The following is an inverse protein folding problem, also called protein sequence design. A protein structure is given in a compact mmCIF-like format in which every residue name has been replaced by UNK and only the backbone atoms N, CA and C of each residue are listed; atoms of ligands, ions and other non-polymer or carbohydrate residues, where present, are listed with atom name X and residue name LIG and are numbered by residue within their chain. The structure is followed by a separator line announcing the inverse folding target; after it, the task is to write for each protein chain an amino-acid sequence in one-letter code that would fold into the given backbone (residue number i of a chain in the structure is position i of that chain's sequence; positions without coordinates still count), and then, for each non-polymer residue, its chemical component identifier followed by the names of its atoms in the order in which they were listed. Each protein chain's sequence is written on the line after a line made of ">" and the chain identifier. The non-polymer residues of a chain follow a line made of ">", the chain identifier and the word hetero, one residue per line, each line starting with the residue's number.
data_IF_310435322521
#
_entry.id   IF_310435322521
#
_cell.length_a   1.000
_cell.length_b   1.000
_cell.length_c   1.000
_cell.angle_alpha   90.00
_cell.angle_beta   90.00
_cell.angle_gamma   90.00
#
_symmetry.space_group_name_H-M   'P 1'
#
loop_
_entity.id
_entity.type
_entity.pdbx_description
1 polymer ?
#
# COMPACT_ATOMS: atom_id res chain seq x y z
N UNK A 1 -19.56 -12.37 -9.50
CA UNK A 1 -19.58 -10.96 -9.04
C UNK A 1 -18.08 -10.74 -9.62
N UNK A 2 -18.12 -8.86 -10.25
CA UNK A 2 -17.16 -8.62 -11.17
C UNK A 2 -16.14 -7.58 -9.80
N UNK A 3 -15.14 -8.55 -10.42
CA UNK A 3 -13.81 -8.04 -9.22
C UNK A 3 -13.64 -6.25 -9.55
N UNK A 4 -13.60 -5.95 -10.84
CA UNK A 4 -13.10 -4.52 -10.93
C UNK A 4 -14.84 -4.18 -11.17
N UNK A 5 -14.46 -2.75 -11.03
CA UNK A 5 -15.94 -1.43 -11.15
C UNK A 5 -15.12 -0.53 -11.74
N UNK A 6 -15.99 0.19 -12.87
CA UNK A 6 -15.79 1.25 -13.21
C UNK A 6 -15.31 2.70 -12.25
N UNK A 7 -14.78 3.63 -12.41
CA UNK A 7 -13.28 4.43 -11.91
C UNK A 7 -14.64 5.19 -11.13
N UNK A 8 -15.75 5.73 -12.10
CA UNK A 8 -16.97 6.02 -11.09
C UNK A 8 -17.38 5.98 -10.18
N UNK A 9 -17.98 4.35 -10.46
CA UNK A 9 -18.52 3.87 -9.45
C UNK A 9 -17.84 3.56 -7.90
N UNK A 10 -16.29 3.23 -8.50
CA UNK A 10 -15.47 3.20 -7.31
C UNK A 10 -15.36 4.45 -6.68
N UNK A 11 -15.26 5.91 -6.59
CA UNK A 11 -15.39 6.77 -6.47
C UNK A 11 -16.42 7.12 -6.12
N UNK A 12 -17.58 6.96 -6.37
CA UNK A 12 -19.52 7.15 -6.24
C UNK A 12 -19.14 6.93 -4.84
N UNK A 13 -19.19 5.09 -4.77
CA UNK A 13 -18.78 4.61 -3.12
C UNK A 13 -18.04 4.91 -2.27
N UNK A 14 -17.20 5.63 -2.36
CA UNK A 14 -16.11 5.97 -1.42
C UNK A 14 -16.08 7.75 -1.06
N UNK A 15 -17.03 8.36 -1.86
CA UNK A 15 -17.03 9.85 -1.86
C UNK A 15 -16.00 10.69 -2.39
N UNK A 16 -15.70 9.73 -3.40
CA UNK A 16 -14.38 10.42 -4.33
C UNK A 16 -14.42 11.10 -5.27
N UNK A 17 -13.65 11.92 -5.82
CA UNK A 17 -13.72 13.10 -7.39
C UNK A 17 -13.19 12.18 -8.25
N UNK A 18 -13.94 11.77 -9.42
CA UNK A 18 -13.54 10.90 -10.71
C UNK A 18 -12.52 12.00 -11.29
N UNK A 19 -12.42 12.81 -11.34
CA UNK A 19 -11.69 13.93 -12.14
C UNK A 19 -10.04 13.89 -11.57
N UNK A 20 -9.66 13.49 -9.81
CA UNK A 20 -8.77 13.46 -9.38
C UNK A 20 -8.04 11.99 -9.48
N UNK A 21 -6.93 12.28 -9.61
CA UNK A 21 -5.94 10.99 -9.00
C UNK A 21 -5.86 10.92 -7.92
N UNK A 22 -6.02 9.59 -7.01
CA UNK A 22 -5.62 9.19 -6.49
C UNK A 22 -4.18 8.02 -6.10
N UNK A 23 -3.59 8.26 -4.73
CA UNK A 23 -2.38 7.41 -4.57
C UNK A 23 -3.22 6.92 -3.39
N UNK A 24 -2.81 5.26 -3.50
CA UNK A 24 -3.06 4.81 -1.88
C UNK A 24 -1.97 5.00 -1.17
N UNK A 25 -1.99 5.37 0.20
CA UNK A 25 -1.13 5.08 1.18
C UNK A 25 -2.19 3.49 2.09
N UNK A 26 -1.20 2.64 2.06
CA UNK A 26 -1.02 1.56 2.76
C UNK A 26 -0.95 1.61 4.35
N UNK A 27 -1.48 1.82 5.06
CA UNK A 27 -0.77 1.99 6.55
C UNK A 27 -0.28 0.51 7.25
N UNK A 28 0.66 0.43 8.10
CA UNK A 28 0.98 -0.72 8.91
C UNK A 28 0.82 -0.48 10.43
N UNK A 29 1.19 -1.69 11.36
CA UNK A 29 0.06 -1.51 12.58
C UNK A 29 1.73 -1.04 13.46
N UNK A 30 1.48 -1.00 14.91
CA UNK A 30 1.89 -0.30 15.49
C UNK A 30 3.20 -1.32 15.85
N UNK A 31 3.53 -2.78 16.03
CA UNK A 31 4.38 -3.24 16.05
C UNK A 31 5.51 -3.59 15.23
N UNK A 32 5.06 -2.85 14.01
CA UNK A 32 5.92 -3.15 12.68
C UNK A 32 6.58 -1.74 12.20
N UNK A 33 5.42 -0.92 12.44
CA UNK A 33 5.94 0.63 12.22
C UNK A 33 4.83 1.96 13.09
N UNK A 34 5.84 1.50 14.51
CA UNK A 34 4.60 2.89 15.54
C UNK A 34 4.65 4.00 14.89
N UNK A 35 5.43 4.86 14.22
CA UNK A 35 5.30 6.05 13.85
C UNK A 35 4.43 6.36 12.32
N UNK A 36 4.22 4.89 12.14
CA UNK A 36 3.72 5.39 10.29
C UNK A 36 2.90 6.55 10.05
N UNK A 37 2.12 6.78 11.02
CA UNK A 37 1.01 8.15 10.65
C UNK A 37 1.72 9.25 10.43
N UNK A 38 3.13 9.45 10.37
CA UNK A 38 3.96 10.49 10.09
C UNK A 38 4.27 10.43 8.57
N UNK A 39 4.85 9.31 8.53
CA UNK A 39 5.06 9.02 6.82
C UNK A 39 3.54 9.22 6.28
N UNK A 40 2.79 9.17 6.24
CA UNK A 40 1.05 9.58 5.78
C UNK A 40 0.72 11.01 6.29
N UNK A 41 1.44 11.40 7.16
CA UNK A 41 1.83 13.04 7.13
C UNK A 41 2.56 13.59 6.14
N UNK A 42 3.85 12.86 6.03
CA UNK A 42 4.94 13.61 4.94
C UNK A 42 4.00 13.19 3.57
N UNK A 43 3.51 12.60 3.10
CA UNK A 43 2.85 12.22 2.25
C UNK A 43 1.36 12.75 1.77
N UNK A 44 1.07 13.45 2.91
CA UNK A 44 -0.06 14.13 2.86
C UNK A 44 0.75 16.04 2.31
N UNK A 45 1.19 16.24 2.85
CA UNK A 45 1.83 17.17 2.54
C UNK A 45 2.63 17.36 0.90
N UNK A 46 3.48 16.55 0.59
CA UNK A 46 3.70 16.59 -0.69
C UNK A 46 2.67 16.25 -2.15
N UNK A 47 1.69 15.82 -1.13
CA UNK A 47 0.29 15.78 -1.88
C UNK A 47 -0.30 17.55 -1.73
N UNK A 48 -0.15 17.94 -1.06
CA UNK A 48 -0.71 19.44 -0.90
C UNK A 48 -0.04 19.93 -1.54
N UNK A 49 1.23 20.25 -1.31
CA UNK A 49 2.48 20.85 -2.68
C UNK A 49 2.08 20.86 -3.93
N UNK A 50 1.80 19.15 -4.26
CA UNK A 50 1.56 19.21 -5.42
C UNK A 50 0.47 19.78 -6.51
N UNK A 51 -0.86 19.95 -5.36
CA UNK A 51 -1.75 20.56 -5.63
C UNK A 51 -1.63 22.41 -5.75
N UNK A 52 -0.88 22.74 -4.71
CA UNK A 52 -0.83 24.15 -5.14
C UNK A 52 0.25 24.43 -6.59
N UNK A 53 0.93 23.44 -6.92
CA UNK A 53 1.70 23.23 -8.32
C UNK A 53 0.65 23.09 -9.14
N UNK A 54 -0.62 23.04 -8.90
CA UNK A 54 -2.02 22.92 -10.16
C UNK A 54 -2.31 21.35 -10.41
N UNK A 55 -1.65 19.76 -9.67
CA UNK A 55 -1.67 19.19 -9.65
C UNK A 55 -3.38 18.35 -9.48
N UNK A 56 -4.41 18.10 -10.02
CA UNK A 56 -5.66 17.37 -9.04
C UNK A 56 -5.37 15.49 -8.80
N UNK A 57 -4.62 15.59 -7.16
CA UNK A 57 -4.01 14.75 -6.76
C UNK A 57 -4.53 14.77 -5.16
N UNK A 58 -4.95 13.35 -4.43
CA UNK A 58 -5.29 12.91 -3.66
C UNK A 58 -4.88 12.11 -2.92
N UNK A 59 -5.01 11.26 -1.77
CA UNK A 59 -4.49 10.21 -0.96
C UNK A 59 -6.15 9.09 -0.68
N UNK A 60 -6.08 7.83 -1.03
CA UNK A 60 -6.58 7.14 -0.28
C UNK A 60 -6.07 6.42 0.99
N UNK A 61 -6.04 6.60 2.14
CA UNK A 61 -5.44 5.99 3.15
C UNK A 61 -6.21 4.49 3.51
N UNK A 62 -5.88 3.22 3.10
CA UNK A 62 -5.93 2.25 3.57
C UNK A 62 -5.32 1.85 4.96
N UNK A 63 -6.20 2.06 5.74
CA UNK A 63 -5.42 1.38 7.28
C UNK A 63 -5.48 0.20 6.98
N UNK A 64 -4.33 -0.61 8.23
CA UNK A 64 -4.45 -1.46 8.63
C UNK A 64 -5.26 -2.40 9.70
N UNK A 65 -6.03 -3.49 9.14
CA UNK A 65 -7.31 -4.04 9.47
C UNK A 65 -7.61 -3.86 11.17
N UNK A 66 -5.94 -4.19 11.81
CA UNK A 66 -5.75 -4.67 12.82
C UNK A 66 -5.57 -3.40 14.33
N UNK A 67 -5.58 -2.58 13.78
CA UNK A 67 -4.47 -1.16 14.51
C UNK A 67 -5.86 -0.61 14.82
N UNK A 68 -6.36 -0.42 16.13
CA UNK A 68 -7.12 -0.10 16.79
C UNK A 68 -6.93 1.67 17.71
N UNK A 69 -5.28 1.65 17.36
CA UNK A 69 -4.58 3.27 18.08
C UNK A 69 -5.38 4.23 18.25
N UNK A 70 -5.84 4.85 17.51
CA UNK A 70 -6.07 6.34 16.82
C UNK A 70 -5.24 7.22 16.34
N UNK A 71 -3.87 6.25 16.22
CA UNK A 71 -2.82 7.19 16.19
C UNK A 71 -2.79 7.99 14.44
N UNK A 72 -3.34 7.11 13.62
CA UNK A 72 -3.74 8.27 12.89
C UNK A 72 -4.96 9.09 12.56
N UNK A 73 -5.51 9.26 13.29
CA UNK A 73 -6.85 10.13 13.79
C UNK A 73 -6.56 11.57 13.71
N UNK A 74 -5.04 12.22 14.38
CA UNK A 74 -4.76 13.93 14.11
C UNK A 74 -4.56 13.88 12.71
N UNK A 75 -3.68 13.27 11.72
CA UNK A 75 -3.47 13.49 11.21
C UNK A 75 -4.59 13.08 9.85
N UNK A 76 -5.34 12.22 9.78
CA UNK A 76 -6.72 12.20 8.90
C UNK A 76 -7.38 13.59 9.47
N UNK A 77 -7.97 14.26 10.85
CA UNK A 77 -8.85 15.63 10.83
C UNK A 77 -7.57 16.43 10.25
N UNK A 78 -6.15 16.55 10.22
CA UNK A 78 -5.68 17.62 9.64
C UNK A 78 -5.74 17.55 8.10
N UNK A 79 -5.37 16.50 7.15
CA UNK A 79 -5.11 16.54 6.32
C UNK A 79 -6.60 15.97 5.57
N UNK A 80 -7.89 16.34 5.78
CA UNK A 80 -8.85 15.61 5.18
C UNK A 80 -9.34 16.24 3.80
N UNK A 81 -8.80 16.94 3.71
CA UNK A 81 -8.72 17.81 2.32
C UNK A 81 -8.28 17.09 1.10
N UNK A 82 -6.61 16.50 1.49
CA UNK A 82 -6.63 15.71 0.42
C UNK A 82 -6.33 14.30 1.07
N UNK A 83 -7.09 13.54 1.97
CA UNK A 83 -6.69 12.26 2.46
C UNK A 83 -8.68 11.85 2.29
N UNK A 84 -8.74 10.54 1.89
CA UNK A 84 -9.97 10.02 2.45
C UNK A 84 -9.80 8.86 2.58
N UNK A 85 -10.30 8.46 3.90
CA UNK A 85 -9.61 7.07 4.75
C UNK A 85 -10.84 5.99 4.16
N UNK A 86 -10.67 4.96 3.41
CA UNK A 86 -10.96 3.48 3.53
C UNK A 86 -10.57 2.58 4.06
N UNK A 87 -11.33 2.05 4.93
CA UNK A 87 -11.05 1.17 5.80
C UNK A 87 -11.74 -0.46 5.07
N UNK A 88 -10.81 -1.21 5.49
CA UNK A 88 -10.62 -2.56 5.10
C UNK A 88 -11.77 -3.37 5.82
N UNK A 89 -12.60 -4.06 4.84
CA UNK A 89 -14.02 -4.98 5.40
C UNK A 89 -13.69 -6.06 6.24
N UNK A 90 -12.82 -5.82 6.87
CA UNK A 90 -12.21 -7.43 8.03
C UNK A 90 -13.16 -7.63 9.14
N UNK A 91 -13.60 -8.80 9.45
CA UNK A 91 -14.43 -9.22 10.30
C UNK A 91 -13.62 -10.12 11.59
N UNK A 92 -14.08 -9.90 12.43
CA UNK A 92 -13.63 -10.58 14.23
C UNK A 92 -14.52 -11.91 13.27
N UNK A 93 -13.79 -12.84 13.20
CA UNK A 93 -14.07 -14.35 13.49
C UNK A 93 -14.12 -15.32 14.70
N UNK A 94 -13.68 -14.18 15.49
CA UNK A 94 -13.39 -14.90 16.79
C UNK A 94 -13.03 -13.65 17.78
N UNK A 95 -12.70 -13.64 19.06
CA UNK A 95 -11.94 -12.93 20.24
C UNK A 95 -10.55 -12.56 20.04
N UNK A 96 -9.54 -13.21 19.24
CA UNK A 96 -8.17 -12.94 19.49
C UNK A 96 -7.78 -11.91 18.49
N UNK A 97 -7.06 -11.66 17.96
CA UNK A 97 -6.24 -10.62 16.87
C UNK A 97 -6.29 -11.25 15.75
N UNK A 98 -5.81 -12.72 15.73
CA UNK A 98 -5.30 -13.52 14.71
C UNK A 98 -6.45 -13.74 14.21
N UNK A 99 -7.65 -13.39 14.70
CA UNK A 99 -8.90 -13.98 14.40
C UNK A 99 -9.83 -12.87 13.48
N UNK A 100 -9.11 -11.81 13.06
CA UNK A 100 -9.65 -11.07 12.20
C UNK A 100 -9.30 -11.04 10.93
N UNK A 101 -10.10 -11.72 9.64
CA UNK A 101 -10.06 -12.14 8.64
C UNK A 101 -10.91 -11.03 7.48
N UNK A 102 -10.11 -11.05 6.43
CA UNK A 102 -11.02 -10.29 5.09
C UNK A 102 -12.65 -10.65 4.67
N UNK A 103 -13.30 -10.43 4.81
CA UNK A 103 -14.32 -10.42 3.62
C UNK A 103 -14.25 -10.66 2.35
N UNK A 104 -15.65 -11.23 1.82
CA UNK A 104 -15.42 -11.72 0.62
C UNK A 104 -15.30 -10.06 -0.69
N UNK A 105 -16.36 -9.27 0.30
CA UNK A 105 -16.59 -7.71 -0.26
C UNK A 105 -15.30 -7.08 0.19
N UNK A 106 -14.34 -7.51 0.89
CA UNK A 106 -13.16 -6.69 1.08
C UNK A 106 -11.83 -7.11 -0.14
N UNK A 107 -11.80 -8.17 -0.80
CA UNK A 107 -11.23 -8.71 -1.54
C UNK A 107 -11.51 -7.50 -2.80
N UNK A 108 -12.93 -7.60 -3.22
CA UNK A 108 -13.26 -6.59 -4.07
C UNK A 108 -13.12 -5.06 -3.97
N UNK A 109 -12.61 -4.61 -2.81
CA UNK A 109 -12.14 -3.64 -2.44
C UNK A 109 -11.18 -3.25 -2.74
N UNK A 110 -9.89 -3.87 -1.79
CA UNK A 110 -8.91 -4.43 -2.51
C UNK A 110 -8.04 -4.29 -4.10
N UNK A 111 -8.66 -4.87 -4.68
CA UNK A 111 -8.58 -5.03 -5.93
C UNK A 111 -8.86 -3.54 -6.48
N UNK A 112 -10.15 -3.05 -6.26
CA UNK A 112 -10.14 -1.46 -7.41
C UNK A 112 -9.37 -0.45 -6.54
N UNK A 113 -9.56 -0.50 -5.16
CA UNK A 113 -7.88 0.33 -4.42
C UNK A 113 -6.69 -0.03 -5.34
N UNK A 114 -6.14 -1.05 -5.64
CA UNK A 114 -4.95 -1.27 -6.43
C UNK A 114 -5.74 -1.16 -7.86
N UNK A 115 -6.31 -0.65 -8.25
CA UNK A 115 -6.73 -0.60 -9.89
C UNK A 115 -6.78 0.98 -10.30
N UNK A 116 -7.63 1.65 -9.07
CA UNK A 116 -7.91 2.64 -9.38
C UNK A 116 -7.15 3.91 -8.46
N UNK A 117 -5.88 3.61 -8.38
CA UNK A 117 -4.76 4.24 -7.80
C UNK A 117 -3.65 4.52 -8.50
N UNK A 118 -2.83 5.42 -8.45
CA UNK A 118 -1.61 5.45 -9.35
C UNK A 118 -0.54 4.87 -9.15
N UNK A 119 -0.54 4.90 -7.47
CA UNK A 119 0.26 3.96 -7.34
C UNK A 119 0.43 3.64 -5.51
N UNK A 120 1.34 3.16 -5.03
CA UNK A 120 1.19 3.02 -3.30
C UNK A 120 2.26 3.32 -2.73
N UNK A 121 2.12 3.98 -1.41
CA UNK A 121 3.05 4.37 -0.57
C UNK A 121 3.02 3.67 0.65
N UNK A 122 3.81 2.60 1.01
CA UNK A 122 3.34 1.93 1.97
C UNK A 122 5.34 1.80 2.90
N UNK A 123 5.25 1.18 4.44
CA UNK A 123 6.41 0.73 4.91
C UNK A 123 6.20 -0.76 4.54
N UNK A 124 7.34 -0.81 4.08
CA UNK A 124 7.56 -2.70 4.00
C UNK A 124 7.08 -3.55 3.30
N UNK A 125 5.74 -3.60 3.66
CA UNK A 125 4.14 -4.26 2.95
C UNK A 125 4.16 -4.62 1.49
N UNK A 126 3.99 -6.44 1.76
CA UNK A 126 3.65 -6.69 0.10
C UNK A 126 2.87 -6.61 -0.31
N UNK A 127 2.00 -5.29 -0.30
CA UNK A 127 1.22 -4.60 -1.05
C UNK A 127 2.31 -3.86 -2.05
N UNK A 128 3.19 -4.00 -1.87
CA UNK A 128 3.93 -4.17 -3.67
C UNK A 128 3.26 -5.17 -4.76
N UNK A 129 3.21 -6.40 -4.31
CA UNK A 129 2.89 -7.16 -5.12
C UNK A 129 1.37 -7.40 -5.57
N UNK A 130 0.28 -6.85 -4.68
CA UNK A 130 -0.41 -6.54 -5.10
C UNK A 130 -0.33 -5.62 -6.10
N UNK A 131 -0.13 -4.02 -6.21
CA UNK A 131 -0.23 -3.10 -6.71
C UNK A 131 0.55 -3.58 -7.99
N UNK A 132 1.60 -3.97 -8.07
CA UNK A 132 2.66 -4.46 -9.06
C UNK A 132 1.83 -5.28 -10.47
N UNK A 133 1.13 -6.69 -9.62
CA UNK A 133 -0.20 -7.19 -10.41
C UNK A 133 -1.35 -6.13 -11.50
N UNK A 134 -1.20 -5.31 -11.10
CA UNK A 134 -2.00 -3.86 -12.01
C UNK A 134 -1.23 -3.40 -12.77
N UNK A 135 0.54 -3.26 -12.37
CA UNK A 135 0.94 -2.17 -13.19
C UNK A 135 1.71 -1.19 -12.39
N UNK A 136 1.02 -1.31 -11.00
CA UNK A 136 0.95 0.30 -10.59
C UNK A 136 2.52 0.20 -9.55
N UNK A 137 2.91 1.01 -9.54
CA UNK A 137 4.26 1.05 -8.81
C UNK A 137 4.32 1.08 -7.07
N UNK A 138 5.36 1.25 -6.81
CA UNK A 138 5.48 1.52 -5.58
C UNK A 138 6.51 2.24 -4.41
N UNK A 139 6.43 3.50 -3.76
CA UNK A 139 7.34 4.09 -3.01
C UNK A 139 7.72 3.26 -1.65
N UNK A 140 8.28 3.13 -1.10
CA UNK A 140 9.44 2.99 0.03
C UNK A 140 9.53 4.00 0.76
N UNK A 141 9.17 4.47 2.18
CA UNK A 141 9.80 5.44 2.70
C UNK A 141 10.76 4.38 3.73
N UNK A 142 12.59 5.15 3.76
CA UNK A 142 12.89 4.02 3.72
C UNK A 142 14.44 5.25 4.91
N UNK A 143 13.48 5.74 5.83
CA UNK A 143 14.48 7.13 6.66
C UNK A 143 13.13 6.96 8.15
N UNK A 144 14.04 6.98 9.26
CA UNK A 144 12.96 6.91 10.01
C UNK A 144 12.86 8.72 10.69
N UNK A 145 11.71 8.52 11.02
CA UNK A 145 10.60 9.80 11.59
C UNK A 145 11.73 10.71 13.09
N UNK A 146 11.33 11.67 12.98
CA UNK A 146 12.13 12.51 14.28
C UNK A 146 11.68 11.70 15.71
N UNK A 147 10.22 11.75 15.58
CA UNK A 147 9.88 11.27 16.77
C UNK A 147 10.45 9.74 17.15
N UNK A 148 10.64 9.25 16.59
CA UNK A 148 12.03 7.66 17.01
C UNK A 148 12.53 8.54 18.30
N UNK A 149 12.56 7.25 19.31
CA UNK A 149 13.31 7.78 20.51
C UNK A 149 13.66 6.21 21.38
N UNK A 150 14.65 5.58 21.99
CA UNK A 150 14.81 4.39 23.10
C UNK A 150 13.62 3.74 23.09
N UNK A 151 12.99 2.72 22.78
CA UNK A 151 11.97 1.90 22.64
C UNK A 151 11.04 1.90 21.63
N UNK A 152 11.28 2.72 21.29
CA UNK A 152 10.28 3.09 19.68
C UNK A 152 10.93 1.77 18.70
N UNK A 153 10.43 0.49 17.85
CA UNK A 153 11.19 0.26 16.87
C UNK A 153 11.24 0.89 15.84
N UNK A 154 12.92 0.73 15.19
CA UNK A 154 13.16 1.25 13.65
C UNK A 154 12.22 0.66 12.46
N UNK A 155 11.99 1.44 11.77
CA UNK A 155 11.52 0.85 10.03
C UNK A 155 12.63 0.01 9.38
N UNK A 156 13.94 0.78 9.50
CA UNK A 156 15.00 0.02 9.06
C UNK A 156 15.19 -1.58 9.12
N UNK A 157 14.93 -2.51 10.32
CA UNK A 157 14.61 -3.62 10.67
C UNK A 157 14.00 -4.68 9.36
N UNK A 158 12.91 -3.58 9.15
CA UNK A 158 11.54 -4.05 8.74
C UNK A 158 12.01 -4.75 7.00
N UNK A 159 12.63 -3.94 6.37
CA UNK A 159 13.40 -3.69 4.94
C UNK A 159 14.91 -4.73 5.03
N UNK A 160 15.01 -6.03 5.94
CA UNK A 160 15.36 -6.99 5.87
C UNK A 160 14.68 -8.37 6.53
N UNK A 161 13.31 -8.37 5.79
CA UNK A 161 12.27 -9.41 6.33
C UNK A 161 12.59 -10.08 4.73
N UNK A 162 12.22 -11.54 5.34
CA UNK A 162 12.20 -12.43 4.30
C UNK A 162 11.58 -12.15 2.73
N UNK A 163 10.72 -11.15 2.35
CA UNK A 163 10.40 -11.72 1.07
C UNK A 163 11.75 -10.31 0.35
N UNK A 164 12.11 -9.42 1.10
CA UNK A 164 13.15 -8.46 0.52
C UNK A 164 14.44 -9.43 -0.34
N UNK A 165 14.71 -10.73 0.51
CA UNK A 165 15.80 -11.57 0.19
C UNK A 165 15.68 -12.06 -1.49
N UNK A 166 13.99 -11.61 -1.76
CA UNK A 166 14.03 -12.60 -3.17
C UNK A 166 13.86 -11.30 -3.85
N UNK A 167 14.06 -9.54 -3.37
CA UNK A 167 14.17 -8.54 -4.56
C UNK A 167 15.23 -8.64 -5.20
N UNK A 168 15.13 -8.38 -6.92
CA UNK A 168 16.15 -8.69 -8.12
C UNK A 168 17.25 -7.79 -7.77
N UNK A 169 16.76 -6.03 -7.76
CA UNK A 169 17.53 -5.26 -7.57
C UNK A 169 17.36 -4.40 -6.53
N UNK A 170 17.68 -4.11 -5.67
CA UNK A 170 17.77 -3.26 -4.18
C UNK A 170 17.02 -2.18 -5.08
N UNK A 171 18.45 -0.90 -5.71
CA UNK A 171 17.76 0.02 -6.06
C UNK A 171 16.78 0.80 -6.84
N UNK A 172 16.43 -0.20 -7.96
CA UNK A 172 15.44 -0.17 -8.30
C UNK A 172 14.09 -1.16 -8.73
N UNK A 173 14.20 -1.75 -8.02
CA UNK A 173 12.66 -2.93 -7.81
C UNK A 173 11.58 -1.99 -7.49
N UNK A 174 11.86 -0.25 -6.66
CA UNK A 174 11.08 0.35 -6.01
C UNK A 174 11.21 1.38 -6.31
N UNK A 175 10.55 2.76 -5.62
CA UNK A 175 10.95 3.91 -5.44
C UNK A 175 11.29 3.74 -4.00
N UNK A 176 12.54 4.14 -3.73
CA UNK A 176 13.25 4.61 -2.22
C UNK A 176 13.01 6.15 -2.00
N UNK A 177 12.28 6.29 -0.71
CA UNK A 177 12.61 7.81 -0.43
C UNK A 177 13.20 7.88 0.63
N UNK A 178 14.28 7.75 0.76
CA UNK A 178 15.07 8.00 1.88
C UNK A 178 15.28 9.22 2.73
N UNK A 179 14.27 10.69 2.45
CA UNK A 179 13.81 11.28 3.23
C UNK A 179 12.48 12.10 3.11
N UNK A 180 12.17 12.44 4.03
CA UNK A 180 10.47 13.71 3.26
C UNK A 180 10.51 14.20 2.22
N UNK A 181 11.45 15.04 1.72
CA UNK A 181 11.72 15.35 0.22
C UNK A 181 11.43 14.44 -0.72
N UNK A 182 12.53 13.51 -0.53
CA UNK A 182 11.79 12.26 -1.78
C UNK A 182 10.61 11.34 -2.01
N UNK A 183 10.04 11.93 -1.21
CA UNK A 183 8.35 10.85 -1.16
C UNK A 183 8.31 11.97 -2.08
N UNK A 184 8.28 13.30 -2.23
CA UNK A 184 7.37 14.49 -3.01
C UNK A 184 8.41 14.23 -4.63
N UNK A 185 9.62 13.74 -4.32
CA UNK A 185 10.15 13.45 -5.87
C UNK A 185 9.69 12.20 -6.25
N UNK A 186 9.64 11.16 -5.25
CA UNK A 186 9.15 10.37 -5.95
C UNK A 186 7.51 10.24 -6.40
N UNK A 187 6.73 10.43 -5.95
CA UNK A 187 5.22 11.08 -6.50
C UNK A 187 5.59 11.60 -7.55
N UNK A 188 5.99 12.96 -7.91
CA UNK A 188 5.90 13.95 -9.09
C UNK A 188 6.54 12.75 -10.12
N UNK A 189 7.99 12.24 -9.67
CA UNK A 189 8.70 11.39 -10.94
C UNK A 189 7.34 10.24 -11.91
N UNK A 190 7.15 9.77 -10.61
CA UNK A 190 5.47 8.58 -11.02
C UNK A 190 4.41 8.93 -11.92
N UNK A 191 4.05 10.61 -11.21
CA UNK A 191 2.92 10.54 -11.96
C UNK A 191 3.45 11.26 -13.28
N UNK A 192 4.44 11.99 -13.66
CA UNK A 192 5.32 12.85 -14.54
C UNK A 192 5.48 11.42 -15.94
N UNK A 193 5.67 10.32 -15.34
CA UNK A 193 6.35 8.91 -16.16
C UNK A 193 8.25 9.15 -16.07
N UNK A 194 8.61 10.31 -15.43
CA UNK A 194 9.86 9.94 -15.45
C UNK A 194 10.50 8.88 -14.60
N UNK A 195 9.58 8.27 -13.65
CA UNK A 195 10.28 6.40 -13.04
C UNK A 195 8.93 6.28 -13.63
N UNK A 196 9.79 4.63 -13.56
CA UNK A 196 9.03 3.53 -14.14
C UNK A 196 10.02 2.30 -13.22
N UNK A 197 9.34 1.96 -12.00
CA UNK A 197 9.76 0.28 -11.52
C UNK A 197 9.52 -0.65 -12.05
N UNK A 198 8.14 -0.40 -12.17
CA UNK A 198 7.53 -1.59 -12.53
C UNK A 198 7.85 -3.11 -13.48
N UNK A 199 8.97 -2.71 -14.17
CA UNK A 199 9.59 -3.83 -15.30
C UNK A 199 10.29 -5.14 -14.09
N UNK A 200 10.93 -4.26 -13.58
CA UNK A 200 11.92 -4.76 -12.38
C UNK A 200 10.93 -5.21 -11.42
N UNK A 201 9.91 -4.33 -11.36
CA UNK A 201 8.89 -5.07 -9.69
C UNK A 201 8.30 -6.71 -9.99
N UNK A 202 7.80 -6.63 -11.25
CA UNK A 202 7.28 -7.33 -12.14
C UNK A 202 8.11 -8.53 -12.07
N UNK A 203 9.74 -8.44 -12.09
CA UNK A 203 10.66 -9.70 -11.76
C UNK A 203 10.41 -10.37 -10.76
N UNK A 204 10.44 -9.17 -9.62
CA UNK A 204 10.23 -9.45 -8.38
C UNK A 204 9.03 -10.34 -7.88
N UNK A 205 8.32 -9.84 -8.61
CA UNK A 205 6.98 -10.34 -8.12
C UNK A 205 6.64 -11.92 -8.82
N UNK A 206 7.12 -12.15 -9.97
CA UNK A 206 7.39 -13.18 -10.95
C UNK A 206 8.44 -14.75 -9.82
N UNK A 207 8.99 -14.05 -8.70
CA UNK A 207 9.83 -14.57 -7.79
C UNK A 207 9.21 -15.11 -6.70
N UNK A 208 8.37 -14.67 -6.02
CA UNK A 208 7.40 -14.98 -4.90
C UNK A 208 5.94 -15.52 -5.56
N UNK A 209 5.26 -15.06 -6.92
CA UNK A 209 4.14 -15.53 -7.31
C UNK A 209 4.51 -16.39 -8.38
N UNK A 210 3.13 -16.93 -9.14
CA UNK A 210 3.28 -17.63 -10.92
C UNK A 210 2.45 -16.36 -11.67
N UNK A 211 2.95 -15.82 -12.05
CA UNK A 211 2.41 -14.91 -12.83
C UNK A 211 1.51 -15.81 -13.90
N UNK A 212 2.21 -16.50 -14.58
CA UNK A 212 1.44 -16.76 -15.98
C UNK A 212 0.00 -17.70 -15.51
N UNK A 213 -0.52 -17.81 -14.07
CA UNK A 213 -1.69 -18.48 -14.23
C UNK A 213 -1.89 -18.38 -12.41
N UNK A 214 -2.16 -16.86 -12.11
CA UNK A 214 -2.37 -17.03 -10.84
C UNK A 214 -4.13 -17.51 -9.88
N UNK A 215 -4.80 -17.39 -11.56
CA UNK A 215 -6.35 -17.85 -11.30
C UNK A 215 -6.24 -19.45 -10.49
N UNK A 216 -4.81 -20.43 -10.83
CA UNK A 216 -4.35 -21.48 -10.53
C UNK A 216 -3.88 -21.76 -9.37
N UNK A 217 -3.88 -20.56 -8.01
CA UNK A 217 -3.06 -20.40 -6.93
C UNK A 217 -3.87 -21.48 -5.66
N UNK A 218 -5.30 -21.61 -6.08
CA UNK A 218 -5.96 -22.50 -5.03
C UNK A 218 -5.81 -24.31 -5.53
N UNK A 219 -5.89 -24.39 -7.05
CA UNK A 219 -5.10 -25.51 -7.42
C UNK A 219 -4.29 -25.94 -7.03
N UNK A 220 -3.09 -24.85 -7.11
CA UNK A 220 -1.85 -25.55 -6.71
C UNK A 220 -1.59 -25.56 -4.97
N UNK A 221 -2.24 -25.27 -4.07
CA UNK A 221 -2.30 -25.33 -3.14
C UNK A 221 -2.79 -26.06 -2.54
N UNK A 222 -3.76 -27.22 -3.30
CA UNK A 222 -4.75 -28.01 -3.31
C UNK A 222 -4.21 -29.35 -3.54
N UNK A 223 -3.44 -29.20 -4.55
CA UNK A 223 -2.88 -30.33 -5.18
C UNK A 223 -1.16 -30.64 -4.48
N UNK A 224 -0.53 -29.36 -3.28
CA UNK A 224 0.31 -29.82 -2.70
C UNK A 224 -0.09 -30.29 -1.33
N UNK A 225 -1.25 -30.15 -1.08
CA UNK A 225 -1.54 -30.61 0.53
C UNK A 225 -2.04 -32.08 -0.08
N UNK A 226 -2.45 -32.38 -1.19
CA UNK A 226 -2.32 -34.06 -1.80
C UNK A 226 -0.99 -34.53 -1.65
N UNK A 227 0.15 -34.18 -1.76
CA UNK A 227 1.28 -34.64 -2.22
C UNK A 227 2.12 -34.82 -0.77
N UNK A 228 1.68 -33.82 0.35
CA UNK A 228 2.22 -33.85 1.46
C UNK A 228 1.39 -34.93 2.64
N UNK A 229 0.13 -35.48 2.42
CA UNK A 229 -0.69 -36.30 2.76
C UNK A 229 -0.55 -37.84 2.39
N UNK A 230 0.27 -37.95 1.45
CA UNK A 230 0.58 -39.42 0.53
C UNK A 230 1.93 -39.99 0.94
#
# INVERSE_FOLDING_TARGET
>A
MLLYCFAKRFCEGHGLNEDTKYICFSGDDQTTSPLDQYYLEDTAIAIRKLREEGRDVAIIYRKVPIDFSGRYDKVLEEYKDVITPIDPLWKPMGSQWNQVMPTKEDFTLLVNTCHHSEFVVNICSSMVFDFVAHGKPTIYPNYEQPQLKKGIRDIGQNYKYVHFRSMPDYDTSVIWAMNKSEIYDGIKGLLDGDLDPVPITKKWYGIVNKPESPEKASERIWDGIKRIIK
#
